data_IF_575212866094
#
_entry.id   IF_575212866094
#
_cell.length_a   1.000
_cell.length_b   1.000
_cell.length_c   1.000
_cell.angle_alpha   90.00
_cell.angle_beta   90.00
_cell.angle_gamma   90.00
#
_symmetry.space_group_name_H-M   'P 1'
#
loop_
_entity.id
_entity.type
_entity.pdbx_description
1 polymer ?
#
# COMPACT_ATOMS: atom_id res chain seq x y z
N UNK A 1 -19.89 -0.85 -7.90
CA UNK A 1 -18.38 -0.86 -8.17
C UNK A 1 -17.63 -0.43 -8.52
N UNK A 2 -17.34 1.04 -8.70
CA UNK A 2 -16.76 2.26 -8.88
C UNK A 2 -16.88 3.18 -7.94
N UNK A 3 -17.92 2.94 -7.13
CA UNK A 3 -17.67 4.08 -5.77
C UNK A 3 -17.20 3.34 -4.56
N UNK A 4 -17.37 1.90 -4.49
CA UNK A 4 -16.68 1.26 -3.79
C UNK A 4 -15.25 1.24 -3.73
N UNK A 5 -14.32 0.64 -4.96
CA UNK A 5 -13.03 1.10 -5.23
C UNK A 5 -12.13 2.38 -4.68
N UNK A 6 -12.90 3.39 -5.34
CA UNK A 6 -12.96 4.70 -5.05
C UNK A 6 -12.87 5.15 -3.46
N UNK A 7 -13.91 4.48 -2.26
CA UNK A 7 -13.87 5.01 -1.24
C UNK A 7 -12.64 3.61 -0.78
N UNK A 8 -12.55 2.61 -0.77
CA UNK A 8 -11.08 1.94 -0.44
C UNK A 8 -9.63 2.59 -0.93
N UNK A 9 -9.78 2.85 -2.29
CA UNK A 9 -8.54 4.05 -2.37
C UNK A 9 -8.31 4.76 -1.62
N UNK A 10 -9.33 6.00 -1.14
CA UNK A 10 -9.37 7.20 -0.36
C UNK A 10 -9.07 6.53 0.74
N UNK A 11 -9.46 5.78 1.77
CA UNK A 11 -9.08 5.00 2.92
C UNK A 11 -7.78 4.55 2.91
N UNK A 12 -6.98 3.23 1.83
CA UNK A 12 -6.01 2.81 2.00
C UNK A 12 -4.95 3.93 1.92
N UNK A 13 -4.96 4.76 0.95
CA UNK A 13 -4.71 6.65 0.85
C UNK A 13 -3.76 6.59 1.99
N UNK A 14 -4.64 6.61 3.22
CA UNK A 14 -4.82 7.39 4.69
C UNK A 14 -3.41 6.44 5.15
N UNK A 15 -3.69 5.35 4.88
CA UNK A 15 -3.04 4.26 5.95
C UNK A 15 -1.35 4.01 5.20
N UNK A 16 -1.59 4.22 4.29
CA UNK A 16 -0.09 4.44 3.05
C UNK A 16 1.19 5.69 3.80
N UNK A 17 -0.50 7.21 3.59
CA UNK A 17 0.83 8.38 3.87
C UNK A 17 0.88 8.34 5.26
N UNK A 18 -0.15 7.51 6.36
CA UNK A 18 0.73 7.39 7.59
C UNK A 18 1.74 7.10 8.02
N UNK A 19 2.73 6.15 6.76
CA UNK A 19 3.79 5.33 7.08
C UNK A 19 4.74 6.95 6.68
N UNK A 20 4.83 8.02 6.04
CA UNK A 20 6.05 9.05 6.13
C UNK A 20 7.13 8.56 5.33
N UNK A 21 7.25 7.34 4.35
CA UNK A 21 8.18 7.33 3.51
C UNK A 21 9.31 8.45 2.89
N UNK A 22 8.27 9.17 2.77
CA UNK A 22 9.38 10.33 2.01
C UNK A 22 8.56 12.24 3.00
N UNK A 23 9.09 12.24 3.99
CA UNK A 23 8.98 13.42 4.80
C UNK A 23 8.76 14.54 3.71
N UNK A 24 7.44 15.14 4.25
CA UNK A 24 6.66 16.50 3.47
C UNK A 24 5.96 16.08 1.86
N UNK A 25 6.46 15.30 1.65
CA UNK A 25 5.92 14.67 0.16
C UNK A 25 4.37 14.95 -0.15
N UNK A 26 3.61 15.32 -1.29
CA UNK A 26 2.57 15.82 -1.60
C UNK A 26 1.90 14.42 -1.32
N UNK A 27 0.27 14.78 -0.33
CA UNK A 27 -0.45 13.42 -0.26
C UNK A 27 -0.93 12.56 -1.58
N UNK A 28 -0.44 12.73 -2.88
CA UNK A 28 -0.47 11.83 -3.65
C UNK A 28 0.66 11.06 -4.24
N UNK A 29 1.62 11.41 -3.79
CA UNK A 29 2.79 10.73 -3.93
C UNK A 29 2.63 9.01 -4.02
N UNK A 30 2.09 8.87 -3.16
CA UNK A 30 1.83 7.27 -3.24
C UNK A 30 0.38 6.83 -3.71
N UNK A 31 -0.01 7.66 -4.59
CA UNK A 31 -1.32 7.13 -5.66
C UNK A 31 -1.11 5.99 -6.37
N UNK A 32 -0.26 5.85 -7.00
CA UNK A 32 0.62 4.93 -7.61
C UNK A 32 0.47 3.12 -6.67
N UNK A 33 1.14 3.47 -5.90
CA UNK A 33 1.17 2.27 -4.84
C UNK A 33 0.14 1.64 -4.36
N UNK A 34 -0.75 2.97 -4.09
CA UNK A 34 -2.21 2.64 -3.73
C UNK A 34 -3.11 1.79 -4.23
N UNK A 35 -3.09 2.27 -5.67
CA UNK A 35 -3.95 1.96 -6.66
C UNK A 35 -3.23 0.49 -7.00
N UNK A 36 -2.02 0.23 -6.80
CA UNK A 36 -1.49 -1.32 -7.14
C UNK A 36 -2.01 -2.30 -6.16
N UNK A 37 -1.96 -2.10 -4.81
CA UNK A 37 -1.85 -2.91 -3.65
C UNK A 37 -3.44 -2.91 -3.83
N UNK A 38 -4.52 -2.09 -3.80
CA UNK A 38 -5.95 -2.15 -3.65
C UNK A 38 -5.87 -3.43 -5.28
N UNK A 39 -5.54 -3.16 -6.29
CA UNK A 39 -5.74 -4.35 -7.66
C UNK A 39 -5.23 -5.72 -6.68
N UNK A 40 -3.95 -5.91 -6.27
CA UNK A 40 -3.69 -6.75 -5.63
C UNK A 40 -4.45 -7.80 -4.79
N UNK A 41 -5.07 -6.91 -3.76
CA UNK A 41 -6.22 -7.16 -2.79
C UNK A 41 -7.87 -7.87 -3.57
N UNK A 42 -7.94 -6.87 -3.81
CA UNK A 42 -9.42 -7.24 -5.04
C UNK A 42 -8.86 -8.56 -5.64
N UNK A 43 -7.94 -8.98 -6.35
CA UNK A 43 -7.63 -10.42 -7.08
C UNK A 43 -7.17 -11.25 -6.01
N UNK A 44 -7.55 -11.01 -4.93
CA UNK A 44 -7.05 -12.23 -3.57
C UNK A 44 -5.39 -12.64 -3.57
N UNK A 45 -4.55 -12.04 -3.54
CA UNK A 45 -3.62 -12.12 -3.56
C UNK A 45 -3.18 -12.57 -1.82
N UNK A 46 -2.01 -13.32 -1.98
CA UNK A 46 -1.24 -13.56 -0.24
C UNK A 46 -0.52 -12.49 -0.10
N UNK A 47 -0.32 -12.73 1.48
CA UNK A 47 0.66 -11.80 2.17
C UNK A 47 2.04 -11.76 1.87
N UNK A 48 2.31 -12.98 1.09
CA UNK A 48 3.53 -13.08 0.63
C UNK A 48 3.93 -11.88 -0.96
N UNK A 49 2.95 -12.27 -1.28
CA UNK A 49 2.74 -11.51 -2.82
C UNK A 49 2.51 -10.23 -2.61
N UNK A 50 1.55 -9.63 -1.34
CA UNK A 50 1.65 -8.11 -1.12
C UNK A 50 3.10 -7.66 -0.35
N UNK A 51 3.87 -8.27 0.32
CA UNK A 51 4.84 -7.86 0.80
C UNK A 51 5.94 -7.70 -0.54
N UNK A 52 5.83 -8.55 -1.30
CA UNK A 52 7.04 -8.40 -2.77
C UNK A 52 6.66 -7.40 -3.35
N UNK A 53 5.09 -7.23 -3.22
CA UNK A 53 4.83 -5.71 -4.51
C UNK A 53 5.28 -4.22 -3.78
N UNK A 54 5.08 -4.17 -2.26
CA UNK A 54 5.11 -2.82 -1.69
C UNK A 54 6.91 -2.99 -1.48
N UNK A 55 7.56 -4.08 -1.48
CA UNK A 55 9.11 -3.90 -1.41
C UNK A 55 9.22 -3.56 -2.65
N UNK A 56 8.95 -4.15 -3.97
CA UNK A 56 9.40 -4.19 -5.09
C UNK A 56 9.29 -2.12 -5.28
N UNK A 57 8.03 -2.07 -5.63
CA UNK A 57 7.74 -0.54 -5.65
C UNK A 57 8.39 0.91 -4.89
N UNK A 58 8.69 0.12 -3.41
CA UNK A 58 9.22 0.98 -2.83
C UNK A 58 11.02 1.11 -3.39
N UNK A 59 11.71 0.02 -3.88
CA UNK A 59 12.88 0.40 -4.52
C UNK A 59 12.69 0.70 -5.41
N UNK A 60 11.94 0.01 -6.48
CA UNK A 60 12.28 0.50 -8.06
C UNK A 60 11.56 1.20 -8.14
N UNK A 61 10.33 2.21 -8.14
CA UNK A 61 9.78 3.21 -8.25
C UNK A 61 10.29 4.59 -7.50
N UNK A 62 9.99 4.41 -6.35
CA UNK A 62 10.38 5.39 -5.23
C UNK A 62 12.10 5.47 -4.79
N UNK A 63 12.80 4.49 -5.09
CA UNK A 63 13.94 4.60 -4.67
C UNK A 63 14.69 4.36 -3.22
N UNK A 64 13.76 3.37 -2.84
CA UNK A 64 13.55 3.43 -1.05
C UNK A 64 14.30 2.67 -0.87
N UNK A 65 14.89 2.39 -0.06
CA UNK A 65 15.52 0.93 0.80
C UNK A 65 15.00 0.96 2.14
N UNK A 66 13.66 0.35 1.98
CA UNK A 66 12.88 0.12 3.35
C UNK A 66 13.27 -1.28 3.80
N UNK A 67 13.21 -1.16 5.41
CA UNK A 67 13.62 -2.22 5.75
C UNK A 67 12.64 -3.73 6.04
N UNK A 68 13.01 -4.63 5.82
CA UNK A 68 11.92 -5.68 5.94
C UNK A 68 11.11 -5.89 6.94
N UNK A 69 11.22 -5.73 7.91
CA UNK A 69 10.63 -5.76 9.15
C UNK A 69 9.19 -4.39 9.32
N UNK A 70 9.37 -3.46 8.42
CA UNK A 70 8.91 -2.14 8.13
C UNK A 70 7.88 -2.53 7.25
N UNK A 71 8.39 -3.31 6.36
CA UNK A 71 7.68 -4.02 4.87
C UNK A 71 6.94 -4.75 5.10
N UNK A 72 6.92 -5.70 6.13
CA UNK A 72 6.18 -6.96 6.90
C UNK A 72 5.30 -6.10 7.99
N UNK A 73 5.40 -5.53 8.71
CA UNK A 73 4.21 -4.92 9.23
C UNK A 73 3.30 -3.96 8.54
N UNK A 74 3.56 -3.15 7.19
CA UNK A 74 2.89 -2.17 6.87
C UNK A 74 2.37 -3.68 6.07
N UNK A 75 3.13 -4.78 5.59
CA UNK A 75 1.47 -5.97 4.61
C UNK A 75 0.70 -5.97 5.49
N UNK A 76 0.99 -6.30 7.02
CA UNK A 76 0.37 -7.01 8.13
C UNK A 76 -1.12 -5.82 8.32
N UNK A 77 -0.82 -4.56 8.36
CA UNK A 77 -1.68 -2.98 8.56
C UNK A 77 -2.31 -3.12 7.24
N UNK A 78 -2.07 -3.46 6.42
CA UNK A 78 -2.76 -3.37 4.77
C UNK A 78 -4.28 -4.25 5.20
N UNK A 79 -3.29 -6.04 4.97
CA UNK A 79 -4.25 -6.86 4.90
C UNK A 79 -5.50 -6.79 6.47
N UNK A 80 -5.03 -6.66 7.46
CA UNK A 80 -5.83 -6.07 8.95
C UNK A 80 -6.97 -5.10 8.43
N UNK A 81 -6.86 -4.01 7.64
CA UNK A 81 -7.47 -3.11 7.00
C UNK A 81 -8.52 -3.88 5.97
N UNK A 82 -8.24 -4.32 5.18
CA UNK A 82 -8.72 -5.23 4.10
C UNK A 82 -9.82 -6.44 4.79
N UNK A 83 -9.36 -6.68 5.35
CA UNK A 83 -10.11 -7.49 6.03
C UNK A 83 -11.55 -7.31 6.83
N UNK A 84 -11.49 -6.06 7.59
CA UNK A 84 -12.56 -5.02 7.70
C UNK A 84 -13.09 -4.20 6.82
N UNK A 85 -13.18 -4.75 5.25
CA UNK A 85 -13.85 -3.45 4.18
C UNK A 85 -14.73 -4.77 3.69
#
# INVERSE_FOLDING_TARGET
MKSQFYYWEKDLRKLINCWDFIPGAPSDEFDALNHKILIHLTKGSDNEKLFNVLKSELISYYGLDPIDKDILKLTEEIVNWWDKQ
#
